data_IF_860721297714
#
_entry.id   IF_860721297714
#
_cell.length_a   1.000
_cell.length_b   1.000
_cell.length_c   1.000
_cell.angle_alpha   90.00
_cell.angle_beta   90.00
_cell.angle_gamma   90.00
#
_symmetry.space_group_name_H-M   'P 1'
#
loop_
_entity.id
_entity.type
_entity.pdbx_description
1 polymer ?
#
# COMPACT_ATOMS: atom_id res chain seq x y z
N UNK A 1 -3.37 5.03 29.78
CA UNK A 1 -2.93 5.51 28.60
C UNK A 1 -4.17 4.57 27.78
N UNK A 2 -5.16 4.38 27.27
CA UNK A 2 -5.79 3.12 26.35
C UNK A 2 -4.49 3.39 25.23
N UNK A 3 -4.91 1.96 24.67
CA UNK A 3 -4.26 1.77 23.21
C UNK A 3 -4.92 2.16 22.13
N UNK A 4 -4.79 3.16 21.32
CA UNK A 4 -5.67 3.38 20.32
C UNK A 4 -6.55 2.51 19.87
N UNK A 5 -7.31 2.47 19.40
CA UNK A 5 -7.92 1.30 18.75
C UNK A 5 -7.62 1.31 17.47
N UNK A 6 -7.60 -0.05 16.90
CA UNK A 6 -7.04 -0.50 15.60
C UNK A 6 -7.46 0.55 14.18
N UNK A 7 -7.06 0.65 13.30
CA UNK A 7 -7.56 1.22 12.49
C UNK A 7 -8.89 0.77 11.90
N UNK A 8 -10.12 1.47 11.93
CA UNK A 8 -11.50 1.14 11.35
C UNK A 8 -11.76 1.15 10.49
N UNK A 9 -10.74 1.71 9.32
CA UNK A 9 -11.07 2.35 8.35
C UNK A 9 -10.49 0.87 7.05
N UNK A 10 -11.09 0.86 5.94
CA UNK A 10 -10.40 0.28 4.74
C UNK A 10 -10.47 0.50 3.70
N UNK A 11 -9.11 0.77 3.02
CA UNK A 11 -9.39 1.84 1.67
C UNK A 11 -8.77 0.23 0.37
N UNK A 12 -9.47 -0.07 -0.14
CA UNK A 12 -9.30 -1.16 -1.28
C UNK A 12 -8.88 -0.87 -2.83
N UNK A 13 -7.96 -0.94 -2.94
CA UNK A 13 -7.03 -0.03 -4.46
C UNK A 13 -7.04 -2.16 -5.64
N UNK A 14 -7.49 -2.01 -6.80
CA UNK A 14 -7.55 -3.24 -7.31
C UNK A 14 -6.60 -2.31 -8.72
N UNK A 15 -6.00 -3.06 -9.25
CA UNK A 15 -5.16 -3.42 -10.44
C UNK A 15 -5.08 -4.52 -11.36
N UNK A 16 -5.13 -4.40 -12.50
CA UNK A 16 -5.17 -5.49 -13.52
C UNK A 16 -4.60 -4.87 -14.45
N UNK A 17 -3.25 -6.11 -14.72
CA UNK A 17 -2.38 -6.26 -15.90
C UNK A 17 -2.67 -6.75 -17.27
N UNK A 18 -2.96 -6.21 -18.65
CA UNK A 18 -3.71 -7.12 -19.79
C UNK A 18 -4.11 -8.04 -19.30
N UNK A 19 -4.98 -8.30 -18.19
CA UNK A 19 -6.29 -9.33 -18.05
C UNK A 19 -5.83 -10.21 -18.02
N UNK A 20 -4.47 -10.65 -17.10
CA UNK A 20 -3.66 -11.64 -16.94
C UNK A 20 -3.06 -11.59 -15.38
N UNK A 21 -2.71 -10.55 -15.12
CA UNK A 21 -2.42 -10.32 -13.47
C UNK A 21 -3.33 -9.42 -12.94
N UNK A 22 -4.02 -10.29 -12.19
CA UNK A 22 -4.67 -9.35 -10.86
C UNK A 22 -4.57 -8.95 -9.54
N UNK A 23 -4.26 -7.86 -8.99
CA UNK A 23 -3.95 -7.43 -7.62
C UNK A 23 -5.04 -6.60 -6.87
N UNK A 24 -5.65 -7.05 -5.65
CA UNK A 24 -6.28 -6.37 -4.79
C UNK A 24 -5.60 -6.18 -3.39
N UNK A 25 -4.91 -5.14 -3.20
CA UNK A 25 -4.28 -4.16 -1.76
C UNK A 25 -5.33 -4.00 -0.71
N UNK A 26 -5.53 -4.07 0.24
CA UNK A 26 -5.85 -3.25 1.33
C UNK A 26 -5.08 -2.29 2.35
N UNK A 27 -5.52 -1.34 2.70
CA UNK A 27 -5.17 -0.10 3.62
C UNK A 27 -5.74 -0.23 4.46
N UNK A 28 -4.83 0.00 5.93
CA UNK A 28 -6.00 0.50 7.07
C UNK A 28 -5.51 1.71 7.17
N UNK A 29 -6.37 2.27 7.35
CA UNK A 29 -6.49 3.78 7.45
C UNK A 29 -7.22 4.42 8.96
N UNK A 30 -6.58 5.54 9.37
CA UNK A 30 -7.49 6.21 10.69
C UNK A 30 -8.30 7.36 10.27
N UNK A 31 -8.06 7.77 8.80
CA UNK A 31 -8.77 8.51 8.53
C UNK A 31 -9.61 8.89 7.29
N UNK A 32 -11.12 9.40 7.14
CA UNK A 32 -11.39 9.33 5.71
C UNK A 32 -10.96 10.18 4.68
N UNK A 33 -10.10 11.41 5.71
CA UNK A 33 -9.53 12.04 4.51
C UNK A 33 -8.40 12.24 3.47
N UNK A 34 -8.17 11.31 4.66
CA UNK A 34 -6.52 10.46 3.38
C UNK A 34 -7.19 9.67 2.10
N UNK A 35 -8.09 9.37 2.08
CA UNK A 35 -8.79 8.35 0.93
C UNK A 35 -9.16 9.31 -0.17
N UNK A 36 -9.48 10.77 0.22
CA UNK A 36 -9.24 11.44 -1.19
C UNK A 36 -8.59 12.61 -1.74
N UNK A 37 -7.10 12.44 -0.78
CA UNK A 37 -6.00 12.84 -0.95
C UNK A 37 -5.28 12.08 -1.83
N UNK A 38 -4.98 12.81 -3.64
CA UNK A 38 -3.91 12.27 -4.48
C UNK A 38 -2.90 11.64 -3.76
N UNK A 39 -2.07 11.82 -3.62
CA UNK A 39 -0.78 11.55 -3.20
C UNK A 39 -0.94 10.41 -2.44
N UNK A 40 -2.56 9.68 -1.60
CA UNK A 40 -2.66 8.59 -0.78
C UNK A 40 -2.87 7.41 -2.14
N UNK A 41 -3.91 8.13 -3.04
CA UNK A 41 -4.35 7.51 -4.03
C UNK A 41 -3.24 7.07 -5.20
N UNK A 42 -2.61 7.70 -5.34
CA UNK A 42 -1.44 7.64 -6.12
C UNK A 42 -0.46 6.30 -5.65
N UNK A 43 0.11 6.42 -4.29
CA UNK A 43 0.65 5.29 -3.46
C UNK A 43 0.27 3.99 -3.94
N UNK A 44 -1.08 3.98 -3.21
CA UNK A 44 -2.14 2.56 -3.38
C UNK A 44 -2.08 1.95 -4.86
N UNK A 45 -1.89 2.87 -5.46
CA UNK A 45 -1.93 2.33 -7.55
C UNK A 45 -0.80 1.54 -7.58
N UNK A 46 0.54 2.32 -6.85
CA UNK A 46 1.98 2.01 -7.05
C UNK A 46 2.15 0.75 -6.51
N UNK A 47 1.44 0.72 -5.38
CA UNK A 47 1.53 -0.55 -4.53
C UNK A 47 1.17 -1.83 -5.10
N UNK A 48 -0.19 -1.23 -5.89
CA UNK A 48 -0.57 -2.56 -6.82
C UNK A 48 0.20 -2.65 -7.50
N UNK A 49 0.87 -2.01 -8.47
CA UNK A 49 1.77 -2.19 -9.47
C UNK A 49 2.67 -2.77 -9.24
N UNK A 50 2.94 -2.45 -8.18
CA UNK A 50 4.54 -3.08 -7.42
C UNK A 50 4.23 -4.67 -7.50
N UNK A 51 2.80 -5.14 -6.44
CA UNK A 51 2.66 -6.59 -6.32
C UNK A 51 2.47 -7.33 -7.47
N UNK A 52 1.89 -6.31 -8.38
CA UNK A 52 1.85 -7.73 -10.07
C UNK A 52 3.00 -7.75 -10.80
N UNK A 53 4.16 -6.83 -10.55
CA UNK A 53 5.65 -6.99 -11.19
C UNK A 53 6.52 -8.05 -10.34
N UNK A 54 5.85 -8.00 -9.08
CA UNK A 54 7.10 -8.30 -8.15
C UNK A 54 7.02 -9.62 -8.04
N UNK A 55 5.31 -10.03 -7.66
CA UNK A 55 5.18 -11.44 -7.05
C UNK A 55 5.84 -11.78 -5.74
N UNK A 56 5.43 -10.73 -4.90
CA UNK A 56 6.08 -11.06 -3.17
C UNK A 56 5.05 -12.20 -2.90
N UNK A 57 6.05 -12.21 -1.98
CA UNK A 57 5.60 -14.15 -1.14
C UNK A 57 4.77 -14.26 0.26
N UNK A 58 5.15 -12.85 0.90
CA UNK A 58 4.05 -12.30 1.28
C UNK A 58 4.47 -10.68 1.90
N UNK A 59 3.53 -10.38 2.75
CA UNK A 59 3.78 -8.73 3.46
C UNK A 59 4.84 -8.14 3.27
N UNK A 60 5.33 -9.32 4.32
CA UNK A 60 6.99 -8.83 4.83
C UNK A 60 7.87 -8.46 3.68
N UNK A 61 7.70 -9.40 2.95
CA UNK A 61 8.76 -9.55 1.56
C UNK A 61 8.41 -8.33 0.54
N UNK A 62 7.13 -8.07 0.54
CA UNK A 62 6.66 -6.98 -0.03
C UNK A 62 7.31 -5.69 0.47
N UNK A 63 7.06 -5.38 1.80
CA UNK A 63 7.44 -4.33 2.44
C UNK A 63 9.01 -4.12 1.91
N UNK A 64 10.12 -4.99 2.38
CA UNK A 64 11.07 -5.05 2.30
C UNK A 64 11.74 -4.72 0.69
N UNK A 65 11.27 -5.05 -0.18
CA UNK A 65 11.47 -5.08 -1.57
C UNK A 65 11.81 -3.48 -2.27
N UNK A 66 12.74 -3.37 -3.14
CA UNK A 66 13.10 -1.75 -3.36
C UNK A 66 11.85 -1.53 -4.19
N UNK A 67 11.92 -0.07 -4.01
CA UNK A 67 10.40 0.56 -4.76
C UNK A 67 11.47 0.78 -6.01
N UNK A 68 10.14 0.23 -6.68
CA UNK A 68 10.64 0.03 -8.42
C UNK A 68 10.56 1.75 -9.37
N UNK A 69 10.33 2.57 -8.67
CA UNK A 69 10.45 4.08 -9.04
C UNK A 69 11.51 4.53 -8.24
N UNK A 70 11.94 4.22 -7.54
CA UNK A 70 13.09 4.64 -6.54
C UNK A 70 13.56 4.03 -5.98
N UNK A 71 14.42 3.02 -6.59
CA UNK A 71 15.05 1.45 -6.06
C UNK A 71 16.02 1.58 -5.13
N UNK A 72 16.57 2.83 -4.45
CA UNK A 72 17.37 3.25 -3.46
C UNK A 72 16.54 3.51 -1.68
N UNK A 73 15.59 3.02 -1.75
CA UNK A 73 14.53 2.96 -1.06
C UNK A 73 13.24 1.63 -1.15
N UNK A 74 13.09 1.02 0.33
CA UNK A 74 12.33 -0.15 0.09
C UNK A 74 10.92 0.08 0.50
N UNK A 75 9.79 -0.47 0.11
CA UNK A 75 8.07 -0.22 -0.17
C UNK A 75 7.96 0.33 1.03
N UNK A 76 8.11 0.08 2.19
CA UNK A 76 8.00 0.27 3.62
C UNK A 76 8.72 1.49 4.04
N UNK A 77 9.74 1.95 3.39
CA UNK A 77 10.00 3.56 3.83
C UNK A 77 9.36 4.32 2.91
N UNK A 78 9.23 3.99 1.20
CA UNK A 78 8.60 4.87 0.61
C UNK A 78 6.89 5.13 1.33
N UNK A 79 6.39 4.26 1.96
CA UNK A 79 4.88 4.55 2.56
C UNK A 79 5.17 5.05 3.75
N UNK A 80 6.28 5.10 4.20
CA UNK A 80 6.48 5.86 5.87
C UNK A 80 6.87 7.54 5.43
N UNK A 81 7.35 7.88 4.43
CA UNK A 81 7.43 8.94 4.00
C UNK A 81 6.17 9.53 3.54
N UNK A 82 5.27 8.80 3.03
CA UNK A 82 3.93 9.19 1.91
C UNK A 82 3.12 9.76 3.59
N UNK A 83 3.24 8.74 4.57
CA UNK A 83 2.38 9.01 5.36
C UNK A 83 2.81 9.86 6.60
N UNK A 84 4.06 10.25 6.81
CA UNK A 84 4.65 11.16 6.89
C UNK A 84 4.11 12.69 6.57
N UNK A 85 3.81 12.84 5.02
CA UNK A 85 3.39 13.83 4.52
C UNK A 85 2.00 14.21 4.97
N UNK A 86 1.31 12.90 4.77
CA UNK A 86 -0.41 13.06 5.09
C UNK A 86 -0.36 12.97 6.14
N UNK A 87 0.49 13.25 7.31
CA UNK A 87 0.72 12.90 8.70
C UNK A 87 -0.87 11.77 9.49
N UNK A 88 -0.38 10.75 8.71
CA UNK A 88 -1.21 9.43 9.04
C UNK A 88 -0.54 8.61 8.78
N UNK A 89 -0.53 7.50 10.04
CA UNK A 89 0.03 6.43 9.61
C UNK A 89 -0.86 5.12 8.93
N UNK A 90 -0.21 5.16 7.33
CA UNK A 90 -0.27 4.29 6.46
C UNK A 90 0.17 2.77 6.48
N UNK A 91 -1.15 1.77 6.50
CA UNK A 91 -0.35 0.60 6.73
C UNK A 91 -0.84 -0.45 5.66
N UNK A 92 -0.44 -1.51 5.12
CA UNK A 92 -1.09 -2.12 4.28
C UNK A 92 -1.12 -3.40 5.07
N UNK A 93 -3.04 -3.86 5.25
CA UNK A 93 -3.59 -4.76 5.62
C UNK A 93 -3.16 -6.31 5.25
N UNK A 94 -3.71 -6.24 3.86
CA UNK A 94 -3.03 -7.53 3.22
C UNK A 94 -3.41 -7.16 1.70
N UNK A 95 -2.68 -8.19 1.09
CA UNK A 95 -3.33 -8.14 -0.66
C UNK A 95 -3.46 -9.47 -1.03
N UNK A 96 -3.65 -9.43 -2.26
CA UNK A 96 -3.74 -10.66 -2.78
C UNK A 96 -3.57 -10.54 -4.73
N UNK A 97 -2.57 -11.17 -5.12
CA UNK A 97 -2.00 -11.70 -6.30
C UNK A 97 -2.73 -12.64 -7.13
N UNK A 98 -3.21 -12.77 -8.48
CA UNK A 98 -3.48 -14.07 -9.05
C UNK A 98 -3.17 -13.68 -10.47
N UNK A 99 -2.45 -14.48 -11.12
CA UNK A 99 -1.50 -14.25 -12.17
C UNK A 99 -0.36 -15.45 -11.84
#
# INVERSE_FOLDING_TARGET
MSRPSAPALRYREAYVHENRIGVLVEFALESEFTMRIDAFGELARQVAMQIAATDPSSLEALLEQAWLRAPERSVATHIGQVGAVLQERLEIARFIRWG
#
